data_IF_048887302515
#
_entry.id   IF_048887302515
#
_cell.length_a   1.000
_cell.length_b   1.000
_cell.length_c   1.000
_cell.angle_alpha   90.00
_cell.angle_beta   90.00
_cell.angle_gamma   90.00
#
_symmetry.space_group_name_H-M   'P 1'
#
loop_
_entity.id
_entity.type
_entity.pdbx_description
1 polymer ?
#
# COMPACT_ATOMS: atom_id res chain seq x y z
N UNK A 1 -46.33 -33.64 -58.56
CA UNK A 1 -47.62 -34.13 -58.20
C UNK A 1 -47.45 -34.41 -56.63
N UNK A 2 -47.55 -33.18 -55.66
CA UNK A 2 -47.99 -33.55 -54.79
C UNK A 2 -49.05 -34.60 -54.26
N UNK A 3 -49.16 -34.96 -53.07
CA UNK A 3 -49.39 -34.68 -51.79
C UNK A 3 -48.56 -36.21 -50.83
N UNK A 4 -48.55 -36.09 -49.37
CA UNK A 4 -49.29 -35.74 -48.53
C UNK A 4 -48.97 -36.28 -47.34
N UNK A 5 -48.80 -35.24 -46.11
CA UNK A 5 -48.90 -35.41 -44.66
C UNK A 5 -49.35 -36.31 -44.12
N UNK A 6 -48.24 -36.49 -43.12
CA UNK A 6 -48.74 -37.68 -41.60
C UNK A 6 -47.94 -37.43 -40.76
N UNK A 7 -48.63 -37.57 -39.31
CA UNK A 7 -47.84 -36.69 -38.26
C UNK A 7 -46.56 -37.64 -37.46
N UNK A 8 -45.82 -36.73 -37.03
CA UNK A 8 -44.44 -37.70 -36.15
C UNK A 8 -44.99 -37.28 -34.95
N UNK A 9 -44.82 -38.13 -34.20
CA UNK A 9 -44.92 -37.84 -32.28
C UNK A 9 -43.71 -37.57 -32.02
N UNK A 10 -43.97 -36.47 -31.40
CA UNK A 10 -42.69 -35.82 -30.26
C UNK A 10 -42.32 -37.24 -29.20
N UNK A 11 -41.10 -37.59 -29.32
CA UNK A 11 -40.70 -38.36 -28.38
C UNK A 11 -39.89 -37.28 -27.43
N UNK A 12 -40.15 -36.41 -25.97
CA UNK A 12 -39.24 -35.00 -25.47
C UNK A 12 -38.93 -35.99 -24.60
N UNK A 13 -37.36 -36.19 -25.14
CA UNK A 13 -35.99 -36.17 -24.15
C UNK A 13 -35.70 -34.81 -23.22
N UNK A 14 -36.71 -34.76 -22.57
CA UNK A 14 -35.69 -33.66 -21.08
C UNK A 14 -34.56 -33.81 -21.03
N UNK A 15 -33.85 -33.07 -21.10
CA UNK A 15 -32.34 -32.91 -20.66
C UNK A 15 -32.68 -32.15 -19.69
N UNK A 16 -32.55 -32.80 -18.42
CA UNK A 16 -32.25 -31.86 -17.30
C UNK A 16 -30.98 -31.16 -16.93
N UNK A 17 -30.79 -29.99 -17.48
CA UNK A 17 -30.05 -29.34 -17.05
C UNK A 17 -29.49 -29.30 -15.44
N UNK A 18 -28.42 -29.65 -15.30
CA UNK A 18 -27.88 -29.60 -13.92
C UNK A 18 -27.80 -27.90 -13.83
N UNK A 19 -28.36 -26.89 -13.44
CA UNK A 19 -27.87 -25.84 -12.78
C UNK A 19 -26.61 -26.16 -11.24
N UNK A 20 -25.56 -25.95 -11.98
CA UNK A 20 -24.57 -26.34 -10.82
C UNK A 20 -25.11 -24.91 -10.36
N UNK A 21 -24.78 -25.23 -8.80
CA UNK A 21 -25.32 -24.19 -8.33
C UNK A 21 -24.43 -22.73 -7.64
N UNK A 22 -24.15 -22.09 -8.79
CA UNK A 22 -23.19 -20.86 -8.67
C UNK A 22 -22.93 -19.76 -6.99
N UNK A 23 -22.94 -20.73 -6.27
CA UNK A 23 -22.93 -20.20 -5.38
C UNK A 23 -21.96 -18.92 -5.18
N UNK A 24 -22.70 -17.54 -4.81
CA UNK A 24 -22.17 -16.44 -4.81
C UNK A 24 -21.18 -16.52 -3.82
N UNK A 25 -19.50 -16.45 -4.08
CA UNK A 25 -18.72 -16.29 -3.89
C UNK A 25 -18.45 -15.05 -2.90
N UNK A 26 -18.76 -14.87 -1.81
CA UNK A 26 -18.42 -13.33 -1.50
C UNK A 26 -16.98 -13.42 -1.37
N UNK A 27 -16.04 -12.01 -1.85
CA UNK A 27 -15.38 -12.24 -1.71
C UNK A 27 -14.78 -11.45 0.19
N UNK A 28 -13.48 -12.06 0.29
CA UNK A 28 -13.40 -11.79 2.11
C UNK A 28 -13.10 -10.51 1.60
N UNK A 29 -13.18 -9.76 3.10
CA UNK A 29 -12.89 -7.94 3.20
C UNK A 29 -11.19 -7.81 2.88
N UNK A 30 -11.33 -6.85 2.40
CA UNK A 30 -9.59 -6.19 2.36
C UNK A 30 -9.42 -5.38 3.06
N UNK A 31 -8.26 -5.51 3.50
CA UNK A 31 -7.37 -4.51 4.03
C UNK A 31 -6.39 -3.93 3.11
N UNK A 32 -6.44 -2.59 3.01
CA UNK A 32 -5.37 -1.85 2.36
C UNK A 32 -4.11 -1.45 2.92
N UNK A 33 -3.37 -2.21 2.85
CA UNK A 33 -2.01 -1.92 4.04
C UNK A 33 -0.99 -0.85 3.73
N UNK A 34 -1.55 0.16 2.45
CA UNK A 34 -0.42 1.36 2.02
C UNK A 34 -1.60 2.12 0.79
N UNK A 35 -2.21 2.54 1.60
CA UNK A 35 -3.14 3.64 1.13
C UNK A 35 -2.47 5.50 1.03
N UNK A 36 -3.11 6.33 0.78
CA UNK A 36 -2.82 7.96 0.76
C UNK A 36 -4.18 7.97 0.69
N UNK A 37 -4.34 8.97 2.14
CA UNK A 37 -5.65 9.70 2.46
C UNK A 37 -4.89 11.00 2.61
N UNK A 38 -5.04 11.57 1.45
CA UNK A 38 -4.71 13.31 1.62
C UNK A 38 -5.99 13.77 1.22
N UNK A 39 -6.39 15.55 1.86
CA UNK A 39 -6.73 16.49 1.23
C UNK A 39 -5.61 16.58 -0.04
N UNK A 40 -6.30 18.27 -1.03
CA UNK A 40 -5.66 18.24 -2.00
C UNK A 40 -4.12 19.51 -1.14
N UNK A 41 -4.10 19.98 -0.26
CA UNK A 41 -2.92 20.58 0.75
C UNK A 41 -1.90 19.60 1.17
N UNK A 42 -2.37 18.09 1.33
CA UNK A 42 -1.50 17.06 1.83
C UNK A 42 -0.69 16.46 0.54
N UNK A 43 -1.63 16.07 -0.63
CA UNK A 43 -1.34 15.93 -1.84
C UNK A 43 -0.17 16.88 -2.50
N UNK A 44 -0.46 18.18 -2.29
CA UNK A 44 0.29 19.07 -2.88
C UNK A 44 1.65 19.13 -1.92
N UNK A 45 1.82 18.71 -0.74
CA UNK A 45 2.83 18.91 0.10
C UNK A 45 3.72 17.23 -0.12
N UNK A 46 3.02 16.34 -0.10
CA UNK A 46 3.70 14.73 -0.81
C UNK A 46 4.70 15.53 -2.54
N UNK A 47 3.93 15.94 -3.56
CA UNK A 47 3.88 15.58 -4.76
C UNK A 47 5.11 16.85 -4.89
N UNK A 48 5.29 17.84 -4.01
CA UNK A 48 6.60 18.74 -3.77
C UNK A 48 7.86 18.11 -2.98
N UNK A 49 7.61 17.10 -2.27
CA UNK A 49 8.08 16.26 -1.36
C UNK A 49 9.09 15.59 -2.60
N UNK A 50 8.61 14.90 -3.53
CA UNK A 50 8.90 14.13 -4.65
C UNK A 50 9.35 15.09 -5.57
N UNK A 51 8.97 15.74 -6.15
CA UNK A 51 9.98 16.92 -7.12
C UNK A 51 11.14 17.78 -6.11
N UNK A 52 11.51 17.36 -4.77
CA UNK A 52 12.81 17.69 -4.44
C UNK A 52 13.86 16.77 -4.42
N UNK A 53 13.44 15.82 -3.68
CA UNK A 53 13.93 14.77 -3.15
C UNK A 53 14.01 13.57 -4.28
N UNK A 54 13.31 12.86 -4.99
CA UNK A 54 13.13 12.45 -6.19
C UNK A 54 11.99 12.42 -7.42
N UNK A 55 13.09 13.80 -8.51
CA UNK A 55 12.06 14.12 -9.10
C UNK A 55 11.79 13.76 -10.20
N UNK A 56 12.35 12.47 -10.61
CA UNK A 56 11.86 11.20 -11.45
C UNK A 56 11.10 10.98 -11.27
N UNK A 57 10.42 10.78 -10.29
CA UNK A 57 9.25 10.23 -10.10
C UNK A 57 7.98 10.99 -10.48
N UNK A 58 8.01 12.33 -10.50
CA UNK A 58 7.09 13.34 -11.43
C UNK A 58 7.27 13.29 -13.06
N UNK A 59 8.24 12.66 -13.35
CA UNK A 59 8.23 12.22 -14.72
C UNK A 59 7.57 10.52 -15.03
N UNK A 60 8.42 9.69 -14.50
CA UNK A 60 8.20 8.23 -14.41
C UNK A 60 6.51 8.06 -14.30
N UNK A 61 5.89 9.00 -13.08
CA UNK A 61 4.26 8.60 -12.90
C UNK A 61 3.40 9.54 -13.68
N UNK A 62 4.10 10.26 -14.22
CA UNK A 62 3.54 11.57 -15.26
C UNK A 62 1.67 11.13 -15.54
N UNK A 63 1.83 9.46 -16.37
CA UNK A 63 0.68 8.67 -16.67
C UNK A 63 -0.17 8.66 -15.27
N UNK A 64 0.67 8.18 -14.48
CA UNK A 64 -0.54 7.55 -13.45
C UNK A 64 -1.00 8.82 -12.57
N UNK A 65 -0.36 9.93 -12.26
CA UNK A 65 -0.55 11.21 -11.24
C UNK A 65 -1.56 11.18 -12.44
N UNK A 66 -1.95 11.39 -13.45
CA UNK A 66 -2.44 12.39 -14.56
C UNK A 66 -3.79 11.86 -14.40
N UNK A 67 -3.86 10.40 -14.57
CA UNK A 67 -5.14 9.58 -14.18
C UNK A 67 -5.83 9.70 -12.67
N UNK A 68 -4.99 9.44 -11.84
CA UNK A 68 -5.39 9.61 -10.52
C UNK A 68 -5.72 10.77 -10.48
N UNK A 69 -5.84 12.04 -10.84
CA UNK A 69 -6.19 13.39 -10.20
C UNK A 69 -7.29 13.60 -11.52
N UNK A 70 -7.38 13.00 -12.70
CA UNK A 70 -8.31 13.76 -13.61
C UNK A 70 -7.93 14.91 -14.89
N UNK A 71 -6.27 14.45 -14.35
CA UNK A 71 -5.97 15.89 -14.99
C UNK A 71 -5.71 15.74 -16.54
N UNK A 72 -5.31 16.30 -17.52
CA UNK A 72 -4.48 16.42 -18.84
C UNK A 72 -2.94 15.86 -18.58
N UNK A 73 -2.75 14.63 -19.62
CA UNK A 73 -1.29 14.54 -19.58
C UNK A 73 -0.15 15.14 -20.09
N UNK A 74 -1.00 16.02 -21.59
CA UNK A 74 -0.37 16.97 -22.38
C UNK A 74 0.07 18.17 -21.31
N UNK A 75 -0.89 18.74 -20.58
CA UNK A 75 -0.62 19.74 -19.95
C UNK A 75 0.25 19.98 -19.06
N UNK A 76 0.01 18.30 -17.99
CA UNK A 76 0.94 18.24 -17.22
C UNK A 76 2.54 18.07 -17.56
N UNK A 77 2.40 17.58 -18.35
CA UNK A 77 4.20 17.18 -19.38
C UNK A 77 4.96 19.11 -19.89
N UNK A 78 3.78 19.65 -20.55
CA UNK A 78 4.42 21.29 -20.67
C UNK A 78 4.32 21.70 -19.56
N UNK A 79 4.12 21.38 -18.54
CA UNK A 79 3.78 22.21 -17.32
C UNK A 79 5.29 21.71 -16.74
N UNK A 80 5.45 20.15 -16.72
CA UNK A 80 6.54 19.65 -15.72
C UNK A 80 8.23 20.22 -16.59
N UNK A 81 8.36 20.64 -18.09
CA UNK A 81 9.27 21.15 -18.68
C UNK A 81 9.39 22.11 -18.51
N UNK A 82 8.96 23.45 -17.75
CA UNK A 82 8.76 24.75 -17.28
C UNK A 82 9.22 24.47 -15.86
N UNK A 83 8.43 24.25 -14.89
CA UNK A 83 8.52 23.94 -14.05
C UNK A 83 7.85 23.01 -13.08
N UNK A 84 8.61 22.05 -12.04
CA UNK A 84 7.82 21.37 -11.22
C UNK A 84 6.60 21.78 -10.82
N UNK A 85 6.62 22.76 -10.05
CA UNK A 85 5.40 23.30 -9.14
C UNK A 85 4.02 23.79 -10.48
N UNK A 86 4.32 24.25 -11.17
CA UNK A 86 3.58 24.13 -12.42
C UNK A 86 2.73 23.01 -13.08
N UNK A 87 3.57 21.82 -12.94
CA UNK A 87 3.28 20.46 -13.01
C UNK A 87 2.16 20.22 -11.87
N UNK A 88 2.47 20.60 -10.30
CA UNK A 88 1.44 20.05 -9.58
C UNK A 88 0.68 20.71 -9.53
N UNK A 89 0.42 22.10 -9.84
CA UNK A 89 -0.81 23.01 -10.12
C UNK A 89 -1.87 22.66 -11.32
N UNK A 90 -1.37 21.95 -12.37
CA UNK A 90 -1.93 20.99 -13.02
C UNK A 90 -3.04 19.66 -12.88
N UNK A 91 -1.99 19.26 -11.64
CA UNK A 91 -2.93 17.66 -11.13
C UNK A 91 -3.32 18.41 -9.91
N UNK A 92 -3.84 19.14 -9.07
CA UNK A 92 -4.39 20.10 -7.89
C UNK A 92 -4.82 21.71 -8.26
N UNK A 93 -5.29 22.01 -9.52
CA UNK A 93 -5.57 23.72 -10.10
C UNK A 93 -7.18 23.65 -8.86
N UNK A 94 -7.01 24.93 -8.69
CA UNK A 94 -8.18 25.72 -7.66
C UNK A 94 -9.43 25.30 -8.16
N UNK A 95 -10.18 25.84 -6.67
CA UNK A 95 -11.64 25.28 -6.87
C UNK A 95 -12.14 23.05 -6.83
N UNK A 96 -10.75 23.01 -6.35
CA UNK A 96 -11.60 21.40 -6.26
C UNK A 96 -12.43 20.90 -5.08
N UNK A 97 -13.00 20.30 -5.17
CA UNK A 97 -13.95 19.50 -3.74
C UNK A 97 -13.04 19.80 -2.39
N UNK A 98 -13.28 19.97 -1.51
CA UNK A 98 -12.67 19.40 -0.14
C UNK A 98 -12.57 18.07 0.02
N UNK A 99 -11.73 17.55 0.79
CA UNK A 99 -11.70 16.14 1.04
C UNK A 99 -12.81 15.69 2.02
N UNK A 100 -13.39 14.80 1.75
CA UNK A 100 -14.72 14.67 2.73
C UNK A 100 -14.76 12.91 3.27
N UNK A 101 -14.47 12.73 4.24
CA UNK A 101 -13.52 11.51 5.16
C UNK A 101 -15.39 10.31 4.94
N UNK A 102 -16.61 10.86 4.87
CA UNK A 102 -17.69 10.49 4.60
C UNK A 102 -17.78 9.65 3.19
N UNK A 103 -17.28 10.68 2.29
CA UNK A 103 -17.74 10.14 0.92
C UNK A 103 -16.64 9.06 0.94
N UNK A 104 -15.21 9.18 1.16
CA UNK A 104 -14.01 8.41 1.04
C UNK A 104 -14.51 6.72 1.74
N UNK A 105 -14.91 7.00 2.67
CA UNK A 105 -15.30 5.57 3.21
C UNK A 105 -16.44 5.23 2.52
N UNK A 106 -17.60 5.42 2.34
CA UNK A 106 -18.48 5.35 1.41
C UNK A 106 -18.20 4.57 0.04
N UNK A 107 -16.76 5.23 -0.28
CA UNK A 107 -16.11 4.62 -2.00
C UNK A 107 -15.62 3.43 -1.39
N UNK A 108 -14.96 3.46 -0.21
CA UNK A 108 -14.05 1.95 0.45
C UNK A 108 -14.87 1.10 0.17
N UNK A 109 -16.16 1.32 1.22
CA UNK A 109 -16.97 0.27 1.57
C UNK A 109 -17.47 -0.73 0.14
N UNK A 110 -18.12 0.33 -0.84
CA UNK A 110 -18.84 -0.05 -2.47
C UNK A 110 -17.22 -0.79 -2.75
N UNK A 111 -16.43 -1.03 -2.68
CA UNK A 111 -14.67 -1.52 -3.07
C UNK A 111 -14.19 -2.83 -2.26
N UNK A 112 -15.47 -3.15 -1.47
CA UNK A 112 -14.94 -4.44 -0.35
C UNK A 112 -13.66 -4.23 0.68
N UNK A 113 -13.40 -2.65 0.93
CA UNK A 113 -12.70 -2.31 1.98
C UNK A 113 -12.67 -2.14 3.04
N UNK A 114 -12.46 -3.18 4.12
CA UNK A 114 -12.94 -2.64 5.51
C UNK A 114 -11.72 -2.22 6.10
N UNK A 115 -10.54 -2.02 5.94
CA UNK A 115 -9.90 -1.26 6.76
C UNK A 115 -8.62 -0.36 5.60
N UNK A 116 -7.67 0.35 6.08
CA UNK A 116 -6.87 0.61 5.27
C UNK A 116 -5.92 1.54 5.92
N UNK A 117 -4.53 1.41 5.96
CA UNK A 117 -3.91 2.05 6.55
C UNK A 117 -3.13 3.08 5.70
N UNK A 118 -3.60 3.85 6.32
CA UNK A 118 -2.95 5.83 5.79
C UNK A 118 -1.96 6.12 5.92
N UNK A 119 -1.25 6.30 4.67
CA UNK A 119 0.60 6.84 5.45
C UNK A 119 0.48 8.48 5.45
N UNK A 120 0.94 8.69 6.57
CA UNK A 120 1.19 9.75 6.80
C UNK A 120 2.41 10.57 6.16
N UNK A 121 2.63 11.55 6.76
CA UNK A 121 4.03 12.76 6.47
C UNK A 121 4.66 13.13 7.46
N UNK A 122 5.69 13.76 7.65
CA UNK A 122 5.71 14.58 8.78
C UNK A 122 6.23 15.85 8.00
N UNK A 123 6.07 16.39 6.98
CA UNK A 123 5.86 17.74 6.04
C UNK A 123 4.64 18.51 6.55
N UNK A 124 5.09 19.94 6.60
CA UNK A 124 4.01 20.69 7.49
C UNK A 124 2.91 21.12 5.66
N UNK A 125 1.56 21.60 6.17
CA UNK A 125 0.65 21.72 5.78
C UNK A 125 0.88 23.24 5.96
N UNK A 126 0.18 24.35 4.92
CA UNK A 126 0.24 26.12 5.32
C UNK A 126 -0.32 26.50 6.32
N UNK A 127 -1.57 25.95 6.77
CA UNK A 127 -1.73 26.26 8.27
C UNK A 127 -1.01 25.81 9.47
N UNK A 128 0.70 25.06 9.55
CA UNK A 128 1.51 24.78 10.38
C UNK A 128 0.90 23.52 10.83
N UNK A 129 -0.02 22.56 10.48
CA UNK A 129 -0.01 21.23 10.99
C UNK A 129 0.70 19.90 9.97
N UNK A 130 1.28 19.04 10.96
CA UNK A 130 2.37 17.85 9.82
C UNK A 130 1.20 17.16 9.02
N UNK A 131 1.21 16.53 8.08
CA UNK A 131 0.28 15.67 7.39
C UNK A 131 -0.31 14.78 8.30
N UNK A 132 0.45 14.18 9.34
CA UNK A 132 0.51 13.75 10.03
C UNK A 132 -0.87 14.11 11.23
N UNK A 133 -0.53 15.16 11.58
CA UNK A 133 -1.44 15.68 12.51
C UNK A 133 -3.12 15.63 11.76
N UNK A 134 -3.13 16.28 11.09
CA UNK A 134 -4.25 16.27 10.45
C UNK A 134 -4.72 15.09 9.52
N UNK A 135 -4.11 14.20 9.43
CA UNK A 135 -4.58 12.66 9.57
C UNK A 135 -5.65 12.38 10.58
N UNK A 136 -4.41 12.43 11.62
CA UNK A 136 -4.98 11.81 13.06
C UNK A 136 -5.84 12.52 13.56
N UNK A 137 -6.69 13.95 13.87
CA UNK A 137 -7.26 14.48 13.28
C UNK A 137 -8.96 14.21 12.86
N UNK A 138 -8.56 14.38 11.63
CA UNK A 138 -9.64 13.66 10.50
C UNK A 138 -10.27 12.14 11.13
N UNK A 139 -9.50 11.35 11.34
CA UNK A 139 -9.91 10.47 11.80
C UNK A 139 -10.71 10.20 13.46
N UNK A 140 -10.23 11.27 13.91
CA UNK A 140 -10.32 11.07 15.54
C UNK A 140 -12.27 11.02 15.95
N UNK A 141 -12.32 10.12 16.54
CA UNK A 141 -13.80 9.50 16.98
C UNK A 141 -14.48 9.50 15.56
N UNK A 142 -14.60 9.58 14.58
CA UNK A 142 -15.23 9.26 13.42
C UNK A 142 -14.78 7.69 13.07
N UNK A 143 -13.78 7.33 12.73
CA UNK A 143 -13.29 5.51 12.00
C UNK A 143 -12.42 4.90 12.70
N UNK A 144 -12.44 3.81 13.24
CA UNK A 144 -11.20 3.28 13.15
C UNK A 144 -10.75 2.21 12.10
N UNK A 145 -11.54 2.71 10.64
CA UNK A 145 -11.50 1.94 9.75
C UNK A 145 -10.25 2.68 8.72
N UNK A 146 -9.88 3.84 8.72
CA UNK A 146 -8.92 4.30 8.48
C UNK A 146 -7.59 4.32 9.65
N UNK A 147 -6.38 3.38 9.42
CA UNK A 147 -5.93 3.60 10.53
C UNK A 147 -4.37 4.35 9.88
N UNK A 148 -3.89 5.21 10.94
CA UNK A 148 -2.59 6.18 10.58
C UNK A 148 -1.51 5.58 10.69
N UNK A 149 -1.00 5.33 10.01
CA UNK A 149 0.53 4.93 10.23
C UNK A 149 1.27 6.64 9.85
N UNK A 150 2.08 7.08 10.57
CA UNK A 150 2.56 8.64 10.52
C UNK A 150 4.08 8.19 10.00
N UNK A 151 4.16 8.93 9.33
CA UNK A 151 5.28 9.59 8.70
C UNK A 151 6.43 9.82 9.17
N UNK A 152 7.78 9.72 9.26
CA UNK A 152 8.89 9.89 9.95
C UNK A 152 9.98 10.02 8.69
N UNK A 153 10.48 11.12 9.06
CA UNK A 153 11.95 11.70 8.59
C UNK A 153 12.86 11.35 8.97
N UNK A 154 14.02 10.55 8.27
CA UNK A 154 15.50 9.48 9.39
C UNK A 154 16.23 10.83 9.21
N UNK A 155 16.11 12.03 8.64
CA UNK A 155 16.89 13.15 8.65
C UNK A 155 17.73 14.05 9.38
N UNK A 156 16.84 13.63 10.46
CA UNK A 156 17.28 14.35 12.02
C UNK A 156 16.35 13.14 13.36
N UNK A 157 17.55 12.00 13.44
CA UNK A 157 17.31 11.30 14.46
C UNK A 157 16.30 11.58 15.54
N UNK A 158 16.68 12.75 16.52
CA UNK A 158 16.04 13.60 17.39
C UNK A 158 14.52 13.88 16.96
N UNK A 159 14.37 13.91 15.88
CA UNK A 159 12.92 14.84 15.73
C UNK A 159 12.11 13.43 15.32
N UNK A 160 12.64 12.75 14.53
CA UNK A 160 12.12 11.54 14.11
C UNK A 160 11.72 10.68 15.47
N UNK A 161 12.27 10.93 16.55
CA UNK A 161 11.91 10.07 18.11
C UNK A 161 10.92 10.87 18.26
N UNK A 162 10.82 12.10 18.38
CA UNK A 162 9.91 13.46 19.02
C UNK A 162 8.59 12.91 18.24
N UNK A 163 8.61 12.81 16.53
CA UNK A 163 7.24 12.75 16.05
C UNK A 163 6.33 11.43 16.18
N UNK A 164 7.47 10.19 15.88
CA UNK A 164 6.83 8.96 16.62
C UNK A 164 6.39 9.26 17.94
N UNK A 165 6.73 9.76 19.07
CA UNK A 165 6.00 9.90 20.51
C UNK A 165 4.71 10.61 20.58
N UNK A 166 4.87 11.36 19.30
CA UNK A 166 3.64 12.33 19.60
C UNK A 166 2.72 11.93 18.61
N UNK A 167 3.19 11.35 17.19
CA UNK A 167 2.00 10.47 16.88
C UNK A 167 1.48 9.22 17.43
N UNK A 168 2.33 8.81 18.19
CA UNK A 168 2.11 7.36 19.65
C UNK A 168 0.83 8.08 20.44
N UNK A 169 1.05 9.10 20.76
CA UNK A 169 0.21 9.71 21.70
C UNK A 169 -1.07 9.97 21.31
N UNK A 170 -0.92 10.27 20.13
CA UNK A 170 -2.40 11.55 19.57
C UNK A 170 -2.85 9.99 18.84
N UNK A 171 -2.59 8.68 18.42
CA UNK A 171 -3.20 7.31 18.38
C UNK A 171 -3.13 6.66 17.34
N UNK A 172 -1.84 6.90 16.44
CA UNK A 172 -1.36 6.35 15.27
C UNK A 172 -0.83 4.56 15.88
N UNK A 173 -1.24 4.22 14.66
CA UNK A 173 -1.39 2.28 14.68
C UNK A 173 -0.07 1.69 13.86
N UNK A 174 1.02 2.71 12.96
CA UNK A 174 1.95 2.34 12.93
C UNK A 174 3.07 3.55 12.25
N UNK A 175 3.97 3.59 11.77
CA UNK A 175 4.91 4.24 10.89
C UNK A 175 4.85 4.13 9.78
N UNK A 176 5.17 5.46 8.89
CA UNK A 176 5.06 4.83 7.59
C UNK A 176 7.43 5.46 7.32
N UNK A 177 8.21 5.12 6.92
CA UNK A 177 9.16 5.78 6.61
C UNK A 177 9.25 4.97 4.90
N UNK A 178 10.23 6.09 3.99
CA UNK A 178 10.40 6.26 2.90
C UNK A 178 11.83 6.71 2.94
N UNK A 179 12.67 5.99 2.68
CA UNK A 179 14.63 6.42 2.75
C UNK A 179 15.10 6.86 1.41
N UNK A 180 14.58 6.94 0.69
CA UNK A 180 15.40 7.69 -0.73
C UNK A 180 14.87 8.92 -0.67
N UNK A 181 13.84 9.55 0.03
CA UNK A 181 13.39 10.46 0.42
C UNK A 181 13.89 11.53 1.07
N UNK A 182 15.06 11.00 2.11
CA UNK A 182 15.54 11.34 3.65
C UNK A 182 16.55 11.23 3.02
N UNK A 183 17.54 10.03 2.00
CA UNK A 183 18.59 9.94 1.22
C UNK A 183 19.60 9.27 2.68
N UNK A 184 19.10 8.39 3.12
CA UNK A 184 19.68 7.82 4.98
C UNK A 184 19.26 6.32 4.72
N UNK A 185 20.05 5.37 5.21
CA UNK A 185 19.67 4.05 5.12
C UNK A 185 19.44 3.81 7.23
N UNK A 186 18.36 3.43 7.25
CA UNK A 186 16.79 3.01 8.11
C UNK A 186 18.11 2.03 8.80
N UNK A 187 19.03 1.44 9.07
CA UNK A 187 19.88 0.27 9.58
C UNK A 187 21.11 0.69 9.69
N UNK A 188 21.23 2.21 9.79
CA UNK A 188 21.99 3.27 10.22
C UNK A 188 22.07 3.00 12.18
N UNK A 189 23.14 2.58 13.04
CA UNK A 189 23.15 2.65 14.59
C UNK A 189 22.55 3.99 15.05
N UNK A 190 22.46 5.11 14.29
CA UNK A 190 21.99 6.48 15.13
C UNK A 190 20.42 6.39 14.85
N UNK A 191 19.91 5.45 14.58
CA UNK A 191 18.09 5.26 14.32
C UNK A 191 18.11 4.20 15.52
N UNK A 192 18.53 3.46 16.12
CA UNK A 192 18.07 2.79 17.24
C UNK A 192 17.37 2.86 18.28
N UNK A 193 17.66 4.22 18.50
CA UNK A 193 16.56 4.77 19.51
C UNK A 193 15.24 5.04 18.85
N UNK A 194 15.09 5.25 17.70
CA UNK A 194 13.62 5.18 17.38
C UNK A 194 13.25 3.60 16.74
N UNK A 195 13.74 3.11 16.85
CA UNK A 195 13.19 1.64 16.71
C UNK A 195 13.20 0.59 17.55
N UNK A 196 13.72 0.83 18.50
CA UNK A 196 13.30 0.92 20.13
C UNK A 196 12.31 1.59 20.80
N UNK A 197 11.87 2.68 20.74
CA UNK A 197 10.69 3.35 20.85
C UNK A 197 9.51 3.07 19.92
N UNK A 198 9.84 2.96 18.86
CA UNK A 198 8.95 1.84 17.74
C UNK A 198 8.36 0.37 18.27
N UNK A 199 9.09 -0.31 18.64
CA UNK A 199 9.18 -1.36 19.40
C UNK A 199 8.52 -1.29 20.53
N UNK A 200 8.68 -0.86 21.44
CA UNK A 200 8.02 -0.61 23.27
C UNK A 200 6.92 0.09 22.73
N UNK A 201 6.42 1.21 21.82
CA UNK A 201 5.25 1.56 21.68
C UNK A 201 4.22 0.24 21.14
N UNK A 202 4.39 -0.84 20.32
CA UNK A 202 3.85 -1.35 19.46
C UNK A 202 3.63 -0.83 18.15
N UNK A 203 4.66 -0.10 17.67
CA UNK A 203 4.29 0.80 16.21
C UNK A 203 5.08 -0.05 15.58
N UNK A 204 3.84 -1.11 14.06
CA UNK A 204 4.93 -1.64 12.84
C UNK A 204 5.43 -0.51 12.38
N UNK A 205 6.55 -0.59 11.66
CA UNK A 205 7.11 0.46 10.81
C UNK A 205 6.76 -0.25 9.24
N UNK A 206 6.03 0.42 8.66
CA UNK A 206 5.85 0.17 7.13
C UNK A 206 7.40 1.13 6.30
N UNK A 207 8.29 0.29 6.02
CA UNK A 207 9.28 0.96 5.24
C UNK A 207 9.36 0.71 3.48
N UNK A 208 9.47 1.79 2.80
CA UNK A 208 9.82 1.67 1.28
C UNK A 208 10.87 0.71 1.32
N UNK A 209 10.77 -0.21 0.55
CA UNK A 209 11.76 -1.06 0.26
C UNK A 209 11.96 -1.25 -1.39
N UNK A 210 12.96 -1.85 -1.85
CA UNK A 210 12.99 -2.53 -2.84
C UNK A 210 13.95 -0.99 -4.22
N UNK A 211 13.49 -1.56 -5.41
CA UNK A 211 14.38 -0.33 -6.09
C UNK A 211 13.48 1.26 -6.27
N UNK A 212 13.87 2.41 -6.16
CA UNK A 212 13.19 3.64 -6.41
C UNK A 212 14.06 4.55 -7.53
N UNK A 213 13.43 5.06 -8.13
CA UNK A 213 13.93 6.57 -9.04
C UNK A 213 14.80 7.30 -8.98
N UNK A 214 14.94 7.77 -7.38
CA UNK A 214 15.90 9.09 -7.21
C UNK A 214 17.20 8.30 -7.25
N UNK A 215 17.66 9.53 -8.22
CA UNK A 215 19.17 9.47 -9.08
C UNK A 215 19.97 10.04 -7.87
N UNK A 216 19.60 11.04 -7.26
CA UNK A 216 20.44 11.90 -5.95
C UNK A 216 20.65 10.22 -4.87
N UNK A 217 20.40 9.20 -4.89
CA UNK A 217 20.37 8.26 -3.98
C UNK A 217 21.08 6.91 -4.07
N UNK A 218 21.74 6.37 -3.58
CA UNK A 218 22.11 5.31 -3.40
C UNK A 218 20.83 3.88 -4.25
N UNK A 219 20.63 3.19 -4.93
CA UNK A 219 19.76 2.68 -5.20
C UNK A 219 19.15 1.12 -3.71
N UNK A 220 20.81 1.12 -3.46
CA UNK A 220 20.36 0.47 -1.92
C UNK A 220 19.51 0.71 -0.42
N UNK A 221 18.99 2.07 -0.75
CA UNK A 221 18.42 2.21 0.58
C UNK A 221 17.09 1.86 0.08
N UNK A 222 16.56 0.92 1.59
CA UNK A 222 15.50 0.20 1.67
C UNK A 222 15.94 -1.32 1.40
N UNK A 223 17.10 -1.71 0.96
CA UNK A 223 17.41 -3.46 0.33
C UNK A 223 16.92 -4.16 1.30
N UNK A 224 17.01 -5.65 0.88
CA UNK A 224 16.60 -6.41 1.53
C UNK A 224 17.65 -6.77 3.20
N UNK A 225 19.01 -5.84 2.79
CA UNK A 225 20.04 -6.17 3.43
C UNK A 225 19.92 -5.20 5.05
N UNK A 226 19.03 -4.12 4.43
CA UNK A 226 18.87 -2.73 5.63
C UNK A 226 17.64 -3.44 6.54
N UNK A 227 15.98 -4.25 5.82
CA UNK A 227 15.45 -5.18 6.47
C UNK A 227 15.97 -5.90 6.95
N UNK A 228 16.81 -6.96 6.68
CA UNK A 228 17.87 -8.12 7.43
C UNK A 228 18.05 -7.79 8.91
N UNK A 229 19.38 -6.09 8.60
CA UNK A 229 19.99 -5.63 9.53
C UNK A 229 18.85 -4.95 10.65
N UNK A 230 17.96 -4.61 11.02
CA UNK A 230 17.35 -4.19 11.56
C UNK A 230 16.46 -5.06 12.36
N UNK A 231 15.56 -5.99 11.31
CA UNK A 231 14.99 -7.07 12.24
C UNK A 231 16.23 -7.78 12.91
N UNK A 232 17.31 -8.37 12.62
CA UNK A 232 17.87 -8.96 13.44
C UNK A 232 18.97 -8.14 14.79
N UNK A 233 18.61 -6.75 14.91
CA UNK A 233 19.18 -6.09 15.97
C UNK A 233 17.97 -5.35 16.39
N UNK A 234 16.85 -4.98 16.30
CA UNK A 234 15.75 -5.09 16.83
C UNK A 234 14.45 -6.12 16.68
N UNK A 235 14.77 -7.28 17.45
CA UNK A 235 14.18 -8.56 17.18
C UNK A 235 12.56 -7.99 17.48
N UNK A 236 11.86 -7.33 18.67
CA UNK A 236 10.29 -6.96 19.24
C UNK A 236 10.03 -5.48 17.48
N UNK A 237 10.63 -5.66 16.61
CA UNK A 237 10.11 -4.66 16.17
C UNK A 237 9.42 -5.63 14.82
N UNK A 238 8.27 -4.86 14.62
CA UNK A 238 7.48 -5.52 13.55
C UNK A 238 7.37 -4.75 12.36
N UNK A 239 7.96 -5.29 11.08
CA UNK A 239 8.59 -4.38 10.04
C UNK A 239 7.30 -5.03 8.68
N UNK A 240 7.15 -3.87 7.88
CA UNK A 240 6.63 -4.17 6.66
C UNK A 240 7.23 -3.48 5.45
N UNK A 241 8.05 -4.91 5.01
CA UNK A 241 8.59 -4.45 3.21
C UNK A 241 7.97 -3.75 2.48
N UNK A 242 7.81 -2.91 2.17
CA UNK A 242 6.66 -2.31 1.19
C UNK A 242 7.43 -2.10 0.01
N UNK A 243 6.46 -2.74 -0.80
CA UNK A 243 6.88 -3.23 -2.64
C UNK A 243 7.35 -4.53 -2.30
N UNK A 244 7.58 -5.63 -1.21
CA UNK A 244 8.51 -6.18 -0.68
C UNK A 244 9.92 -6.28 -1.93
N UNK A 245 10.36 -5.32 -1.57
CA UNK A 245 11.58 -5.34 -2.11
C UNK A 245 11.75 -5.35 -3.34
N UNK A 246 11.23 -5.41 -4.48
CA UNK A 246 11.27 -5.84 -5.67
C UNK A 246 12.45 -4.84 -6.51
N UNK A 247 13.11 -5.28 -7.31
CA UNK A 247 12.97 -6.78 -8.07
C UNK A 247 13.61 -8.18 -6.71
N UNK A 248 14.02 -7.69 -5.55
CA UNK A 248 14.77 -8.91 -4.94
C UNK A 248 14.08 -9.54 -3.75
N UNK A 249 12.76 -10.05 -4.73
CA UNK A 249 11.54 -10.30 -3.87
C UNK A 249 11.93 -11.45 -2.96
N UNK A 250 12.83 -12.63 -3.75
CA UNK A 250 13.44 -14.10 -3.04
C UNK A 250 14.11 -13.76 -1.69
N UNK A 251 15.12 -13.04 -1.93
CA UNK A 251 16.12 -12.32 -0.86
C UNK A 251 15.30 -11.68 0.15
N UNK A 252 14.25 -10.85 0.26
CA UNK A 252 12.79 -10.17 0.96
C UNK A 252 12.28 -11.20 1.68
N UNK A 253 11.96 -12.34 1.07
CA UNK A 253 10.89 -13.76 1.28
C UNK A 253 11.74 -14.15 2.63
N UNK A 254 13.04 -14.59 2.06
CA UNK A 254 14.13 -15.84 2.94
C UNK A 254 14.46 -14.46 4.16
N UNK A 255 14.42 -12.76 4.17
CA UNK A 255 14.58 -12.33 5.27
C UNK A 255 13.44 -12.22 6.31
N UNK A 256 11.82 -12.46 5.53
CA UNK A 256 10.89 -12.69 6.51
C UNK A 256 10.61 -14.03 6.90
N UNK A 257 10.98 -14.80 6.14
CA UNK A 257 11.04 -16.61 6.62
C UNK A 257 11.76 -16.34 7.55
N UNK A 258 13.25 -16.08 8.13
CA UNK A 258 14.37 -15.98 9.14
C UNK A 258 13.45 -15.07 10.51
N UNK A 259 13.04 -13.93 10.17
CA UNK A 259 12.37 -13.06 11.26
C UNK A 259 11.06 -12.69 11.34
N UNK A 260 10.69 -13.26 11.98
CA UNK A 260 9.06 -13.34 12.46
C UNK A 260 8.78 -12.11 12.58
N UNK A 261 9.07 -10.94 12.99
CA UNK A 261 8.73 -9.17 12.90
C UNK A 261 8.29 -9.08 11.54
N UNK A 262 9.12 -9.85 10.19
CA UNK A 262 9.30 -9.05 8.97
C UNK A 262 7.79 -9.59 8.23
N UNK A 263 6.97 -8.60 7.54
CA UNK A 263 6.19 -8.67 6.63
C UNK A 263 6.66 -8.39 5.19
N UNK A 264 5.56 -8.77 3.98
CA UNK A 264 6.09 -7.91 2.98
C UNK A 264 4.56 -7.33 2.48
N UNK A 265 4.69 -6.73 1.57
CA UNK A 265 3.07 -5.49 0.95
C UNK A 265 3.46 -5.71 -0.57
N UNK A 266 2.96 -5.34 -1.20
CA UNK A 266 2.89 -5.50 -2.92
C UNK A 266 2.60 -4.27 -3.12
N UNK A 267 2.02 -3.43 -2.74
CA UNK A 267 1.36 -2.03 -3.79
C UNK A 267 2.73 -1.78 -4.39
N UNK A 268 2.11 -0.58 -5.40
CA UNK A 268 2.66 -0.34 -6.58
C UNK A 268 3.07 -1.32 -7.48
N UNK A 269 2.82 -2.75 -7.24
CA UNK A 269 2.86 -3.78 -8.16
C UNK A 269 1.10 -4.45 -8.73
N UNK A 270 1.00 -4.71 -9.97
CA UNK A 270 -0.27 -5.18 -10.00
C UNK A 270 -0.24 -6.88 -10.27
N UNK A 271 -1.28 -7.91 -9.34
CA UNK A 271 -1.23 -9.08 -9.13
C UNK A 271 -1.32 -9.85 -10.17
N UNK A 272 -1.77 -9.33 -11.69
CA UNK A 272 -2.21 -9.49 -13.01
C UNK A 272 -0.87 -10.01 -13.72
N UNK A 273 0.01 -9.11 -13.23
CA UNK A 273 1.93 -9.14 -13.93
C UNK A 273 2.61 -9.74 -12.98
N UNK A 274 2.27 -10.23 -11.57
CA UNK A 274 3.20 -10.90 -11.42
C UNK A 274 3.94 -12.45 -11.55
N UNK A 275 2.47 -13.34 -12.38
CA UNK A 275 2.75 -14.35 -12.50
C UNK A 275 3.23 -14.50 -14.15
N UNK A 276 4.23 -13.38 -14.85
CA UNK A 276 4.77 -13.42 -16.07
C UNK A 276 6.04 -13.49 -15.71
N UNK A 277 6.86 -14.32 -16.59
CA UNK A 277 7.98 -14.96 -16.43
C UNK A 277 8.85 -13.57 -16.28
N UNK A 278 9.84 -13.39 -15.53
CA UNK A 278 10.92 -12.28 -15.43
C UNK A 278 10.19 -11.26 -14.71
N UNK A 279 8.70 -11.02 -14.08
CA UNK A 279 8.48 -9.96 -13.09
C UNK A 279 8.90 -10.03 -11.98
N UNK A 280 9.98 -10.72 -11.40
CA UNK A 280 10.39 -11.06 -10.39
C UNK A 280 9.86 -11.40 -9.39
N UNK A 281 8.68 -11.69 -9.25
CA UNK A 281 7.32 -12.01 -8.36
C UNK A 281 7.35 -13.35 -8.23
N UNK A 282 8.13 -14.19 -8.84
CA UNK A 282 7.55 -15.73 -9.11
C UNK A 282 7.92 -16.65 -7.96
N UNK A 283 9.16 -15.85 -7.13
CA UNK A 283 9.28 -16.44 -5.68
C UNK A 283 8.28 -16.82 -4.92
N UNK A 284 7.70 -15.27 -4.76
CA UNK A 284 6.78 -15.27 -3.75
C UNK A 284 5.10 -16.33 -4.33
N UNK A 285 5.14 -16.28 -5.53
CA UNK A 285 3.92 -16.94 -5.92
C UNK A 285 4.10 -18.50 -5.77
N UNK A 286 5.37 -18.89 -6.06
CA UNK A 286 6.23 -20.16 -6.03
C UNK A 286 6.11 -20.66 -4.49
N UNK A 287 6.11 -19.82 -3.36
CA UNK A 287 6.19 -20.06 -2.11
C UNK A 287 4.68 -19.68 -1.11
N UNK A 288 4.03 -19.24 -1.97
CA UNK A 288 2.34 -18.85 -1.30
C UNK A 288 1.97 -19.94 -0.49
N UNK A 289 1.97 -21.12 -0.57
CA UNK A 289 1.56 -22.14 0.27
C UNK A 289 2.34 -22.46 1.53
N UNK A 290 3.37 -21.87 1.70
CA UNK A 290 4.54 -21.91 2.48
C UNK A 290 4.65 -20.47 3.36
N UNK A 291 6.50 -19.96 3.11
CA UNK A 291 7.09 -19.30 3.41
C UNK A 291 6.10 -17.84 3.62
N UNK A 292 5.84 -17.70 2.47
CA UNK A 292 4.72 -16.60 2.13
C UNK A 292 3.86 -16.18 2.79
N UNK A 293 2.85 -17.75 2.73
CA UNK A 293 0.85 -17.87 2.98
C UNK A 293 0.66 -16.73 4.55
N UNK A 294 1.37 -16.33 5.36
CA UNK A 294 1.22 -15.89 6.93
C UNK A 294 2.26 -14.64 6.75
N UNK A 295 2.80 -14.04 5.99
CA UNK A 295 3.61 -12.90 5.53
C UNK A 295 3.23 -11.54 4.57
N UNK A 296 2.16 -12.03 3.41
CA UNK A 296 1.91 -10.86 2.59
C UNK A 296 0.77 -10.59 3.14
N UNK A 297 0.62 -8.85 2.93
CA UNK A 297 0.00 -7.77 2.61
C UNK A 297 -0.51 -7.33 1.79
N UNK A 298 -1.77 -7.21 1.31
CA UNK A 298 -2.07 -6.62 0.10
C UNK A 298 -1.96 -5.56 0.79
N UNK A 299 -1.64 -4.32 -0.17
CA UNK A 299 -1.87 -2.75 -0.60
C UNK A 299 -1.69 -2.24 -2.32
N UNK A 300 -2.21 -1.01 -2.20
CA UNK A 300 -2.77 -0.75 -3.24
C UNK A 300 -1.79 0.59 -3.45
N UNK A 301 -1.48 1.53 -2.98
CA UNK A 301 -0.44 2.82 -3.45
C UNK A 301 -1.20 3.15 -4.43
N UNK A 302 -2.32 4.06 -4.05
CA UNK A 302 -3.46 4.43 -5.24
C UNK A 302 -3.06 4.92 -6.69
N UNK A 303 -2.16 6.08 -5.62
CA UNK A 303 -1.39 6.93 -7.25
C UNK A 303 -0.43 6.37 -8.39
N UNK A 304 -0.09 5.30 -8.14
CA UNK A 304 1.21 4.21 -8.71
C UNK A 304 0.20 3.49 -9.59
N UNK A 305 -0.94 3.30 -9.11
CA UNK A 305 -1.89 1.84 -9.91
C UNK A 305 -3.46 2.62 -9.58
N UNK A 306 -3.75 4.02 -10.57
CA UNK A 306 -5.10 4.28 -10.18
C UNK A 306 -6.35 3.89 -10.75
N UNK A 307 -7.22 3.26 -10.06
CA UNK A 307 -8.20 2.95 -10.14
C UNK A 307 -8.99 1.82 -9.01
N UNK A 308 -9.72 1.70 -9.07
CA UNK A 308 -10.99 0.96 -8.06
C UNK A 308 -9.79 -0.19 -7.46
N UNK A 309 -9.34 -0.16 -5.76
CA UNK A 309 -9.56 -1.15 -5.09
C UNK A 309 -9.62 -2.66 -5.54
N UNK A 310 -10.47 -2.56 -5.11
CA UNK A 310 -11.91 -3.75 -5.68
C UNK A 310 -11.44 -4.49 -6.95
N UNK A 311 -10.37 -3.26 -7.83
CA UNK A 311 -10.19 -4.38 -9.34
C UNK A 311 -8.67 -5.00 -9.20
N UNK A 312 -7.97 -4.52 -8.37
CA UNK A 312 -6.01 -5.03 -7.57
C UNK A 312 -6.67 -6.12 -6.79
N UNK A 313 -7.67 -6.68 -5.97
CA UNK A 313 -8.76 -7.63 -5.09
C UNK A 313 -9.13 -8.83 -6.16
N UNK A 314 -9.34 -7.85 -7.58
CA UNK A 314 -10.18 -9.19 -8.41
C UNK A 314 -8.94 -9.65 -9.14
N UNK A 315 -7.83 -9.26 -9.39
CA UNK A 315 -6.69 -9.92 -10.15
C UNK A 315 -5.89 -10.75 -9.08
N UNK A 316 -5.88 -10.15 -7.78
CA UNK A 316 -5.41 -11.35 -6.65
C UNK A 316 -5.80 -12.76 -6.82
N UNK A 317 -7.60 -12.78 -6.85
CA UNK A 317 -8.48 -13.23 -7.18
C UNK A 317 -7.84 -14.80 -8.45
N UNK A 318 -7.65 -13.66 -9.59
CA UNK A 318 -7.63 -14.30 -10.79
C UNK A 318 -5.70 -15.13 -10.90
N UNK A 319 -5.15 -15.00 -9.91
CA UNK A 319 -4.07 -15.89 -9.48
C UNK A 319 -4.28 -17.22 -9.40
N UNK A 320 -5.39 -17.29 -9.11
CA UNK A 320 -6.10 -19.21 -8.40
C UNK A 320 -4.93 -19.63 -7.38
N UNK A 321 -4.66 -18.34 -6.12
CA UNK A 321 -3.95 -19.00 -4.67
C UNK A 321 -4.96 -19.48 -4.27
N UNK A 322 -4.67 -20.34 -3.40
CA UNK A 322 -5.39 -21.18 -2.56
C UNK A 322 -6.20 -20.55 -1.80
N UNK A 323 -7.48 -21.21 -1.22
CA UNK A 323 -8.60 -19.78 -0.87
C UNK A 323 -8.06 -19.14 0.68
N UNK A 324 -7.57 -19.99 1.38
CA UNK A 324 -6.75 -19.66 2.69
C UNK A 324 -5.43 -18.95 2.49
N UNK A 325 -4.87 -18.79 1.18
CA UNK A 325 -3.81 -18.15 1.07
C UNK A 325 -4.46 -16.77 0.60
N UNK A 326 -5.88 -16.45 -0.22
CA UNK A 326 -6.20 -15.48 -1.16
C UNK A 326 -6.67 -14.37 0.39
N UNK A 327 -7.23 -15.79 1.32
CA UNK A 327 -7.74 -14.54 2.48
C UNK A 327 -7.10 -13.71 3.45
N UNK A 328 -5.86 -14.85 3.49
CA UNK A 328 -4.46 -14.31 4.54
C UNK A 328 -3.96 -12.77 3.90
N UNK A 329 -3.59 -13.20 2.53
CA UNK A 329 -3.08 -12.04 2.22
C UNK A 329 -4.20 -10.74 1.77
N UNK A 330 -5.07 -10.70 1.94
CA UNK A 330 -6.45 -9.84 1.31
C UNK A 330 -6.32 -9.19 1.93
N UNK A 331 -6.52 -9.65 3.72
CA UNK A 331 -6.82 -9.27 5.15
C UNK A 331 -6.43 -9.90 6.44
N UNK A 332 -5.87 -11.02 6.10
CA UNK A 332 -5.87 -11.75 7.32
C UNK A 332 -4.51 -11.46 7.89
N UNK A 333 -3.61 -11.48 7.31
CA UNK A 333 -2.43 -11.20 7.30
C UNK A 333 -1.89 -9.80 8.25
N UNK A 334 -2.80 -8.42 7.47
CA UNK A 334 -2.95 -7.47 8.04
C UNK A 334 -3.42 -7.29 9.21
N UNK A 335 -4.39 -8.17 9.64
CA UNK A 335 -5.29 -8.46 10.73
C UNK A 335 -4.59 -9.13 12.12
N UNK A 336 -3.32 -9.80 11.44
CA UNK A 336 -2.68 -10.61 12.82
C UNK A 336 -1.51 -9.75 12.97
N UNK A 337 -1.41 -8.57 12.24
CA UNK A 337 -0.19 -7.78 12.01
C UNK A 337 -0.47 -6.80 13.19
N UNK A 338 -1.87 -6.47 12.88
CA UNK A 338 -2.75 -5.39 13.93
C UNK A 338 -2.48 -5.85 15.09
N UNK A 339 -3.06 -7.25 15.46
CA UNK A 339 -3.73 -7.40 16.77
C UNK A 339 -2.03 -8.19 17.34
N UNK A 340 -1.35 -8.28 16.98
CA UNK A 340 0.52 -8.07 17.41
C UNK A 340 0.97 -7.26 17.96
N UNK A 341 0.68 -6.08 17.30
CA UNK A 341 0.94 -4.57 17.75
C UNK A 341 0.43 -4.20 18.78
N UNK A 342 -1.26 -4.53 18.58
CA UNK A 342 -1.98 -4.43 20.01
C UNK A 342 -1.65 -4.96 21.11
N UNK A 343 -1.43 -6.09 21.13
CA UNK A 343 -0.94 -6.85 22.27
C UNK A 343 0.76 -6.54 22.69
N UNK A 344 1.41 -5.68 22.16
CA UNK A 344 2.89 -5.10 22.51
C UNK A 344 2.26 -4.01 23.58
N UNK A 345 0.88 -3.05 23.09
CA UNK A 345 0.55 -2.06 23.62
C UNK A 345 -0.16 -2.13 24.81
N UNK A 346 -0.81 -3.10 25.47
CA UNK A 346 -1.34 -3.63 26.63
C UNK A 346 -0.94 -4.06 27.63
N UNK A 347 0.65 -4.37 27.66
CA UNK A 347 1.70 -5.34 28.29
C UNK A 347 2.63 -4.24 28.70
#
# INVERSE_FOLDING_TARGET
>A
MNPSSGPATSNGTATATVVADAGVRVRPPVVDACSLVYDDAGWRVYLNRLGENAPEYLDVFSASFCRYFGASHTAYRDALALRRQDAVDVLLPPGRPPFDLAAHLADRERQGVTREFAMGSPERLPDGRTVNEWLLETVRGVTDRVQVWAGLSLRDPAGALRELERSAAAGARGLCVIPFLDGTDPADPRFSPVWDAAAAAGLPVWLHTGHHFARSHPSGLGSWRTVEALAGRHRELLLVAGHAGWPDVQEMLLTAARHPGVFLEFSSHRPRHMPKPGSGWEPLLHHARGMARDRVLFGTSTWVNPGPTGSLADELAALALPAEVFTAWLSGNAEALAARAAGTRAG
#
